data_IF_848286553167
#
_entry.id   IF_848286553167
#
_cell.length_a   1.000
_cell.length_b   1.000
_cell.length_c   1.000
_cell.angle_alpha   90.00
_cell.angle_beta   90.00
_cell.angle_gamma   90.00
#
_symmetry.space_group_name_H-M   'P 1'
#
loop_
_entity.id
_entity.type
_entity.pdbx_description
1 polymer ?
#
# COMPACT_ATOMS: atom_id res chain seq x y z
N UNK A 1 26.61 14.57 -54.86
CA UNK A 1 25.81 13.47 -54.56
C UNK A 1 25.70 12.83 -53.11
N UNK A 2 24.69 12.42 -52.85
CA UNK A 2 24.14 12.67 -51.16
C UNK A 2 24.12 11.62 -51.34
N UNK A 3 24.52 10.57 -50.09
CA UNK A 3 24.50 9.20 -49.55
C UNK A 3 23.71 9.25 -47.84
N UNK A 4 22.48 9.07 -48.26
CA UNK A 4 21.77 8.91 -46.78
C UNK A 4 21.88 7.60 -46.30
N UNK A 5 22.25 7.27 -45.04
CA UNK A 5 21.96 6.52 -44.05
C UNK A 5 21.38 6.91 -42.96
N UNK A 6 20.04 6.66 -42.68
CA UNK A 6 18.69 6.24 -42.31
C UNK A 6 19.35 5.74 -41.12
N UNK A 7 18.61 6.33 -40.10
CA UNK A 7 18.20 6.12 -38.82
C UNK A 7 17.00 4.78 -38.41
N UNK A 8 17.42 4.17 -37.86
CA UNK A 8 16.35 2.75 -37.25
C UNK A 8 15.89 3.20 -36.24
N UNK A 9 14.96 3.49 -35.51
CA UNK A 9 14.14 3.33 -34.51
C UNK A 9 13.38 1.79 -34.51
N UNK A 10 14.26 1.43 -33.20
CA UNK A 10 13.39 0.11 -32.70
C UNK A 10 12.11 0.74 -31.83
N UNK A 11 11.31 0.45 -32.34
CA UNK A 11 9.79 0.40 -31.05
C UNK A 11 9.82 -1.24 -30.75
N UNK A 12 9.77 -1.10 -29.67
CA UNK A 12 9.38 -2.35 -28.84
C UNK A 12 7.96 -2.56 -27.95
N UNK A 13 7.23 -2.90 -28.88
CA UNK A 13 5.98 -3.71 -28.54
C UNK A 13 5.99 -4.36 -27.16
N UNK A 14 5.37 -4.08 -26.15
CA UNK A 14 5.01 -4.71 -24.75
C UNK A 14 3.68 -4.83 -25.24
N UNK A 15 3.02 -6.21 -25.40
CA UNK A 15 1.95 -7.43 -25.34
C UNK A 15 1.92 -7.69 -23.59
N UNK A 16 0.46 -7.20 -23.51
CA UNK A 16 -0.12 -7.45 -22.13
C UNK A 16 -0.53 -8.63 -22.50
N UNK A 17 -0.54 -10.03 -21.65
CA UNK A 17 -1.56 -11.13 -21.38
C UNK A 17 -0.94 -12.16 -20.19
N UNK A 18 -1.83 -12.03 -19.44
CA UNK A 18 -2.13 -13.34 -18.91
C UNK A 18 -1.65 -13.75 -17.12
N UNK A 19 -2.74 -14.21 -16.53
CA UNK A 19 -2.16 -14.48 -15.08
C UNK A 19 -1.62 -15.56 -14.90
N UNK A 20 -1.43 -16.12 -14.01
CA UNK A 20 -1.63 -17.32 -12.39
C UNK A 20 -0.84 -17.96 -11.89
N UNK A 21 -0.57 -17.36 -10.97
CA UNK A 21 -0.93 -18.65 -9.27
C UNK A 21 -0.88 -18.37 -8.10
N UNK A 22 -1.27 -19.35 -7.24
CA UNK A 22 -2.13 -18.88 -6.31
C UNK A 22 -1.51 -19.07 -4.65
N UNK A 23 -2.14 -18.15 -4.01
CA UNK A 23 -1.31 -17.97 -2.56
C UNK A 23 -2.28 -18.59 -1.63
N UNK A 24 -1.74 -19.80 -1.27
CA UNK A 24 -2.86 -20.44 -0.13
C UNK A 24 -1.88 -20.43 0.98
N UNK A 25 -3.03 -19.93 2.04
CA UNK A 25 -2.41 -19.50 3.57
C UNK A 25 -3.48 -20.63 4.11
N UNK A 26 -2.80 -21.25 5.07
CA UNK A 26 -3.42 -21.89 5.85
C UNK A 26 -4.50 -21.75 6.99
N UNK A 27 -5.92 -22.72 6.83
CA UNK A 27 -7.20 -22.48 7.71
C UNK A 27 -6.90 -22.83 9.27
N UNK A 28 -7.05 -22.72 9.99
CA UNK A 28 -7.76 -23.25 11.10
C UNK A 28 -8.90 -23.98 11.32
N UNK A 29 -8.63 -25.20 11.69
CA UNK A 29 -9.59 -25.92 12.64
C UNK A 29 -11.08 -25.89 12.83
N UNK A 30 -11.87 -27.07 11.90
CA UNK A 30 -12.94 -27.80 11.89
C UNK A 30 -13.61 -27.31 13.22
N UNK A 31 -14.95 -26.87 12.62
CA UNK A 31 -16.48 -27.00 13.72
C UNK A 31 -17.39 -27.19 12.97
N UNK A 32 -18.10 -28.37 13.81
CA UNK A 32 -19.49 -29.45 12.81
C UNK A 32 -20.49 -28.40 12.12
N UNK A 33 -21.21 -29.56 11.19
CA UNK A 33 -22.61 -29.19 10.40
C UNK A 33 -23.54 -29.67 11.22
N UNK A 34 -24.78 -29.01 11.48
CA UNK A 34 -25.76 -29.20 11.75
C UNK A 34 -26.71 -28.57 10.67
N UNK A 35 -27.60 -28.95 10.05
CA UNK A 35 -28.91 -28.43 9.31
C UNK A 35 -30.04 -28.85 9.86
N UNK A 36 -31.11 -28.36 10.18
CA UNK A 36 -32.57 -29.12 9.19
C UNK A 36 -32.99 -27.48 8.97
N UNK A 37 -34.20 -26.92 8.29
CA UNK A 37 -34.51 -27.57 7.17
C UNK A 37 -35.99 -27.17 6.91
N UNK A 38 -36.34 -26.84 5.76
CA UNK A 38 -37.79 -26.43 4.68
C UNK A 38 -38.63 -26.83 5.33
N UNK A 39 -39.83 -24.95 5.24
CA UNK A 39 -41.08 -25.28 5.19
C UNK A 39 -41.54 -23.87 4.92
N UNK A 40 -42.15 -23.34 3.78
CA UNK A 40 -43.40 -23.35 3.12
C UNK A 40 -44.18 -22.65 3.78
N UNK A 41 -44.63 -21.07 2.79
CA UNK A 41 -45.84 -20.33 3.02
C UNK A 41 -47.45 -21.44 2.99
N UNK A 42 -48.20 -20.76 3.83
CA UNK A 42 -49.67 -20.26 2.74
C UNK A 42 -50.89 -19.16 3.72
N UNK A 43 -51.53 -18.65 3.17
CA UNK A 43 -52.11 -17.98 1.68
C UNK A 43 -52.83 -16.73 2.46
N UNK A 44 -53.11 -15.86 1.63
CA UNK A 44 -53.83 -14.59 1.35
C UNK A 44 -55.35 -14.93 0.85
N UNK A 45 -56.32 -14.69 1.58
CA UNK A 45 -57.88 -14.35 1.35
C UNK A 45 -58.60 -13.63 2.39
N UNK A 46 -59.20 -13.01 2.00
CA UNK A 46 -60.35 -12.34 0.85
C UNK A 46 -61.94 -12.28 1.61
N UNK A 47 -62.40 -11.30 1.50
CA UNK A 47 -63.84 -10.77 1.60
C UNK A 47 -63.96 -9.92 1.99
N UNK A 48 -64.06 -8.68 1.99
CA UNK A 48 -65.54 -7.69 1.14
C UNK A 48 -66.44 -7.75 2.16
N UNK A 49 -67.83 -6.49 1.79
CA UNK A 49 -68.02 -5.45 2.81
C UNK A 49 -69.43 -5.32 3.23
N UNK A 50 -69.83 -4.17 3.77
CA UNK A 50 -71.09 -3.74 4.06
C UNK A 50 -71.27 -2.86 5.54
N UNK A 51 -72.16 -1.66 5.53
CA UNK A 51 -72.81 -0.86 4.59
C UNK A 51 -73.36 0.00 5.88
N UNK A 52 -74.28 1.47 5.27
CA UNK A 52 -74.91 1.78 5.88
C UNK A 52 -75.12 3.39 6.70
N UNK A 53 -75.04 4.10 5.71
CA UNK A 53 -76.15 4.99 6.38
C UNK A 53 -76.30 6.70 7.18
N UNK A 54 -75.55 7.56 6.72
CA UNK A 54 -76.57 9.04 6.53
C UNK A 54 -76.56 9.60 8.17
N UNK A 55 -76.38 10.88 7.79
CA UNK A 55 -77.19 11.85 9.06
C UNK A 55 -76.56 13.65 8.46
N UNK A 56 -77.51 13.89 7.63
CA UNK A 56 -77.13 15.58 7.54
C UNK A 56 -77.14 16.20 8.72
N UNK A 57 -76.47 18.18 8.90
CA UNK A 57 -76.76 19.23 9.53
C UNK A 57 -75.65 19.82 10.11
N UNK A 58 -75.64 21.03 8.99
CA UNK A 58 -75.45 22.31 9.61
C UNK A 58 -73.94 23.09 9.93
N UNK A 59 -73.62 23.77 9.43
CA UNK A 59 -73.45 25.30 9.10
C UNK A 59 -72.47 25.66 10.56
N UNK A 60 -71.32 25.58 10.56
CA UNK A 60 -70.27 27.24 11.02
C UNK A 60 -70.04 28.17 10.26
N UNK A 61 -69.51 28.74 9.69
CA UNK A 61 -68.93 30.16 9.29
C UNK A 61 -68.13 30.27 10.42
N UNK A 62 -66.73 30.19 9.85
CA UNK A 62 -65.24 31.04 10.45
C UNK A 62 -64.39 31.34 9.31
N UNK A 63 -64.65 32.42 8.85
CA UNK A 63 -63.70 32.91 8.50
C UNK A 63 -62.08 32.93 9.02
N UNK A 64 -61.26 32.32 8.61
CA UNK A 64 -59.82 32.24 8.89
C UNK A 64 -59.15 32.46 7.64
N UNK A 65 -58.21 33.47 7.30
CA UNK A 65 -57.91 33.76 6.14
C UNK A 65 -56.54 33.28 5.68
N UNK A 66 -56.90 32.45 4.49
CA UNK A 66 -55.63 31.91 3.43
C UNK A 66 -54.37 32.99 3.51
N UNK A 67 -53.38 32.95 4.52
CA UNK A 67 -52.14 33.09 4.15
C UNK A 67 -51.60 32.29 2.65
N UNK A 68 -52.04 32.61 1.91
CA UNK A 68 -51.09 32.56 0.67
C UNK A 68 -49.73 32.57 0.86
N UNK A 69 -48.84 31.90 1.76
CA UNK A 69 -47.64 31.79 1.45
C UNK A 69 -46.87 32.10 0.31
N UNK A 70 -46.28 32.58 -1.05
CA UNK A 70 -45.63 32.18 -2.62
C UNK A 70 -45.10 31.74 -1.99
N UNK A 71 -44.34 31.01 -1.11
CA UNK A 71 -43.27 29.39 -1.30
C UNK A 71 -43.52 28.80 -2.54
N UNK A 72 -43.49 29.15 -3.21
CA UNK A 72 -42.63 28.55 -4.64
C UNK A 72 -41.89 27.14 -3.88
N UNK A 73 -42.66 25.80 -4.65
CA UNK A 73 -41.97 24.74 -4.20
C UNK A 73 -40.22 24.40 -4.51
N UNK A 74 -39.44 24.98 -3.49
CA UNK A 74 -38.08 24.24 -4.14
C UNK A 74 -38.06 23.39 -4.61
N UNK A 75 -37.58 23.36 -6.08
CA UNK A 75 -37.71 21.74 -7.14
C UNK A 75 -36.91 21.11 -6.15
N UNK A 76 -37.38 19.83 -5.82
CA UNK A 76 -37.27 18.44 -5.29
C UNK A 76 -35.39 18.28 -5.80
N UNK A 77 -34.62 18.58 -5.25
CA UNK A 77 -32.98 17.86 -5.50
C UNK A 77 -32.93 16.17 -5.34
N UNK A 78 -33.02 15.73 -6.76
CA UNK A 78 -33.15 14.60 -7.21
C UNK A 78 -31.38 13.88 -6.51
N UNK A 79 -31.33 13.61 -5.19
CA UNK A 79 -29.93 12.62 -5.22
C UNK A 79 -30.46 12.11 -3.88
N UNK A 80 -29.68 11.16 -3.47
CA UNK A 80 -30.03 10.32 -2.07
C UNK A 80 -29.96 11.52 -0.61
N UNK A 81 -29.08 12.76 -0.39
CA UNK A 81 -29.52 13.41 0.28
C UNK A 81 -30.65 14.62 0.42
N UNK A 82 -31.19 14.64 -0.23
CA UNK A 82 -32.28 15.75 -0.74
C UNK A 82 -31.77 17.19 -0.28
N UNK A 83 -30.41 17.52 -0.95
CA UNK A 83 -29.40 18.81 -0.74
C UNK A 83 -28.69 18.70 -1.84
N UNK A 84 -28.32 19.72 -2.09
CA UNK A 84 -27.71 20.58 -2.99
C UNK A 84 -25.75 20.61 -2.09
N UNK A 85 -26.28 21.25 -1.56
CA UNK A 85 -25.55 21.70 -0.66
C UNK A 85 -24.77 20.95 0.42
N UNK A 86 -23.66 19.79 0.69
CA UNK A 86 -23.29 19.05 2.05
C UNK A 86 -22.09 20.12 2.91
N UNK A 87 -21.98 19.95 4.11
CA UNK A 87 -21.34 20.10 5.05
C UNK A 87 -20.26 18.92 5.37
N UNK A 88 -19.01 19.44 5.28
CA UNK A 88 -18.14 18.33 5.58
C UNK A 88 -17.45 18.69 6.92
N UNK A 89 -17.56 18.39 8.21
CA UNK A 89 -16.15 18.25 9.27
C UNK A 89 -15.15 16.96 9.22
N UNK A 90 -14.41 17.51 9.53
CA UNK A 90 -12.78 16.68 9.30
C UNK A 90 -12.50 16.48 11.39
N UNK A 91 -12.04 15.03 10.86
CA UNK A 91 -11.43 14.62 12.42
C UNK A 91 -10.49 13.94 12.38
N UNK A 92 -9.39 15.00 12.70
CA UNK A 92 -7.58 14.83 12.48
C UNK A 92 -7.44 14.31 13.51
N UNK A 93 -8.00 14.16 14.86
CA UNK A 93 -7.23 13.64 15.90
C UNK A 93 -6.00 12.88 16.18
N UNK A 94 -5.68 11.73 14.39
CA UNK A 94 -4.74 10.69 14.77
C UNK A 94 -3.87 11.23 13.75
N UNK A 95 -4.40 12.82 13.61
CA UNK A 95 -2.85 12.85 12.53
C UNK A 95 -2.17 13.43 13.04
N UNK A 96 -0.68 13.38 12.10
CA UNK A 96 0.85 13.71 13.00
C UNK A 96 1.01 15.46 13.33
N UNK A 97 1.50 15.57 14.29
CA UNK A 97 1.69 16.77 14.70
C UNK A 97 2.36 17.37 13.88
N UNK A 98 1.61 18.82 13.45
CA UNK A 98 2.26 19.53 12.51
C UNK A 98 1.79 19.05 10.64
N UNK A 99 1.27 17.84 10.41
CA UNK A 99 0.60 17.43 9.32
C UNK A 99 -0.37 18.68 9.20
N UNK A 100 -0.81 18.67 7.95
CA UNK A 100 -1.91 19.66 7.50
C UNK A 100 -2.78 18.66 6.82
N UNK A 101 -4.12 17.90 6.90
CA UNK A 101 -5.18 17.20 6.22
C UNK A 101 -6.05 18.22 5.38
N UNK A 102 -6.26 19.52 6.13
CA UNK A 102 -7.41 20.10 5.04
C UNK A 102 -7.42 20.67 3.92
N UNK A 103 -6.19 20.49 3.39
CA UNK A 103 -5.59 21.21 1.53
C UNK A 103 -6.23 19.68 0.94
N UNK A 104 -5.53 19.07 1.87
CA UNK A 104 -5.90 17.12 0.86
C UNK A 104 -7.80 17.25 0.84
N UNK A 105 -8.48 17.28 1.79
CA UNK A 105 -9.87 16.97 1.90
C UNK A 105 -10.09 18.34 1.01
N UNK A 106 -10.05 19.57 0.86
CA UNK A 106 -10.48 20.64 0.18
C UNK A 106 -10.43 20.07 -1.39
N UNK A 107 -8.86 19.25 -1.84
CA UNK A 107 -8.81 19.22 -2.87
C UNK A 107 -9.41 17.73 -3.52
N UNK A 108 -10.42 17.07 -3.01
CA UNK A 108 -11.27 15.68 -3.15
C UNK A 108 -12.46 16.31 -3.29
N UNK A 109 -13.05 17.40 -2.37
CA UNK A 109 -13.91 17.91 -2.57
C UNK A 109 -14.25 18.59 -4.07
N UNK A 110 -13.15 19.55 -4.24
CA UNK A 110 -13.14 20.05 -5.18
C UNK A 110 -13.57 19.53 -6.62
N UNK A 111 -12.61 18.26 -6.50
CA UNK A 111 -13.22 17.10 -7.69
C UNK A 111 -14.38 17.01 -7.99
N UNK A 112 -15.13 16.36 -7.01
CA UNK A 112 -16.57 15.85 -7.08
C UNK A 112 -17.14 17.15 -6.88
N UNK A 113 -16.68 18.21 -7.09
CA UNK A 113 -17.75 19.59 -7.19
C UNK A 113 -17.91 20.02 -8.62
N UNK A 114 -16.25 19.45 -9.36
CA UNK A 114 -16.34 19.34 -10.70
C UNK A 114 -16.77 18.64 -11.80
N UNK A 115 -17.02 17.24 -10.95
CA UNK A 115 -17.60 15.79 -11.53
C UNK A 115 -18.39 14.65 -11.09
N UNK A 116 -18.64 15.53 -10.24
CA UNK A 116 -20.10 14.96 -10.19
C UNK A 116 -21.38 14.49 -10.48
N UNK A 117 -21.60 15.86 -11.22
CA UNK A 117 -22.71 15.61 -12.26
C UNK A 117 -22.70 14.79 -13.54
N UNK A 118 -21.35 14.52 -14.07
CA UNK A 118 -20.88 13.24 -14.94
C UNK A 118 -20.79 12.15 -14.43
N UNK A 119 -20.15 11.61 -13.19
CA UNK A 119 -20.01 10.15 -13.24
C UNK A 119 -21.45 9.63 -12.11
N UNK A 120 -21.21 10.34 -11.04
CA UNK A 120 -22.35 10.27 -10.14
C UNK A 120 -24.31 10.87 -10.46
N UNK A 121 -24.18 11.41 -11.90
CA UNK A 121 -25.60 11.53 -12.32
C UNK A 121 -26.19 12.91 -11.76
N UNK A 122 -25.87 13.62 -10.60
CA UNK A 122 -26.27 14.64 -9.81
C UNK A 122 -24.95 15.75 -9.95
N UNK A 123 -25.06 17.23 -9.59
CA UNK A 123 -23.97 17.40 -8.87
C UNK A 123 -24.53 17.69 -7.24
N UNK A 124 -23.10 18.06 -6.43
CA UNK A 124 -23.05 18.11 -5.51
C UNK A 124 -21.86 19.52 -4.96
N UNK A 125 -21.99 20.53 -3.97
CA UNK A 125 -21.23 21.37 -3.77
C UNK A 125 -21.06 21.27 -2.09
N UNK A 126 -19.85 21.55 -1.42
CA UNK A 126 -19.50 20.97 -0.49
C UNK A 126 -18.87 22.23 0.73
N UNK A 127 -19.33 22.11 1.66
CA UNK A 127 -19.16 23.39 3.04
C UNK A 127 -18.33 22.63 3.89
N UNK A 128 -16.88 22.69 3.23
CA UNK A 128 -15.95 22.31 4.72
C UNK A 128 -16.18 23.38 6.10
N UNK A 129 -16.45 22.65 7.18
CA UNK A 129 -16.58 22.96 8.20
C UNK A 129 -15.29 23.79 9.21
N UNK A 130 -15.33 24.49 9.77
CA UNK A 130 -13.75 25.17 10.76
C UNK A 130 -13.71 23.92 11.81
N UNK A 131 -12.35 24.18 11.97
CA UNK A 131 -11.74 23.52 12.41
C UNK A 131 -12.48 22.86 14.39
N UNK A 132 -12.83 24.47 14.83
CA UNK A 132 -13.85 24.25 16.01
C UNK A 132 -14.69 23.76 16.01
N UNK A 133 -15.26 23.25 14.85
CA UNK A 133 -17.21 23.05 14.67
C UNK A 133 -17.57 21.64 14.78
N UNK A 134 -18.40 21.32 15.65
CA UNK A 134 -19.15 20.32 15.78
C UNK A 134 -19.24 19.21 14.73
N UNK A 135 -18.65 18.19 14.76
CA UNK A 135 -18.76 17.23 13.95
C UNK A 135 -19.83 16.27 13.85
N UNK A 136 -21.03 16.55 14.79
CA UNK A 136 -22.04 15.86 15.00
C UNK A 136 -23.18 16.53 14.20
N UNK A 137 -23.25 17.44 13.79
CA UNK A 137 -24.21 18.04 12.57
C UNK A 137 -23.19 18.35 11.53
N UNK A 138 -23.15 17.74 11.05
CA UNK A 138 -22.44 17.89 9.63
C UNK A 138 -23.14 16.56 8.82
N UNK A 139 -22.88 17.34 7.06
CA UNK A 139 -23.52 15.54 6.60
C UNK A 139 -22.54 14.39 6.54
N UNK A 140 -21.79 15.16 6.46
CA UNK A 140 -20.00 14.07 6.04
C UNK A 140 -19.08 14.22 7.61
N UNK A 141 -18.32 13.38 7.77
CA UNK A 141 -17.31 13.55 8.58
C UNK A 141 -16.54 12.54 8.17
N UNK A 142 -15.16 13.57 7.78
CA UNK A 142 -13.88 12.79 7.27
C UNK A 142 -12.81 12.72 8.29
N UNK A 143 -12.85 11.00 8.63
CA UNK A 143 -11.79 10.95 10.25
C UNK A 143 -10.78 10.15 9.73
N UNK A 144 -9.45 10.80 10.34
CA UNK A 144 -8.53 10.11 10.17
C UNK A 144 -8.33 9.25 10.75
N UNK A 145 -7.96 8.22 10.86
CA UNK A 145 -7.47 6.70 11.87
C UNK A 145 -6.38 6.06 11.33
N UNK A 146 -5.50 5.53 12.60
CA UNK A 146 -4.35 4.98 12.10
C UNK A 146 -4.74 3.71 11.50
N UNK A 147 -5.36 2.57 11.64
CA UNK A 147 -5.84 1.41 10.88
C UNK A 147 -6.99 1.29 10.73
N UNK A 148 -7.59 0.66 9.77
CA UNK A 148 -9.18 0.48 8.97
C UNK A 148 -9.00 -1.14 9.47
N UNK A 149 -9.63 -1.90 10.71
CA UNK A 149 -9.47 -3.03 10.29
C UNK A 149 -10.52 -3.61 9.20
N UNK A 150 -12.06 -3.32 9.46
CA UNK A 150 -13.11 -3.23 8.64
C UNK A 150 -13.65 -2.43 7.99
N UNK A 151 -14.23 -2.42 6.65
CA UNK A 151 -14.90 -1.93 5.96
C UNK A 151 -15.97 -3.27 5.06
N UNK A 152 -16.68 -3.63 6.11
CA UNK A 152 -17.58 -4.97 5.47
C UNK A 152 -17.31 -6.12 5.42
N UNK A 153 -16.89 -6.12 3.98
CA UNK A 153 -15.95 -7.57 3.47
C UNK A 153 -14.74 -7.17 3.37
N UNK A 154 -14.00 -5.73 3.35
CA UNK A 154 -12.60 -5.79 3.41
C UNK A 154 -11.95 -5.40 4.48
N UNK A 155 -11.11 -5.96 4.51
CA UNK A 155 -9.71 -5.38 5.80
C UNK A 155 -8.98 -5.15 5.77
N UNK A 156 -7.90 -3.86 6.38
CA UNK A 156 -7.03 -3.30 6.07
C UNK A 156 -7.05 -2.28 5.09
N UNK A 157 -7.66 -1.91 4.83
CA UNK A 157 -7.74 -0.94 3.64
C UNK A 157 -7.38 0.22 3.85
N UNK A 158 -6.89 0.95 2.95
CA UNK A 158 -6.33 2.20 2.79
C UNK A 158 -7.58 3.56 3.61
N UNK A 159 -9.22 3.72 2.69
CA UNK A 159 -9.96 4.30 3.05
C UNK A 159 -11.28 3.30 3.43
N UNK A 160 -12.49 3.82 4.00
CA UNK A 160 -13.82 3.29 3.95
C UNK A 160 -15.07 4.51 4.17
N UNK A 161 -15.83 4.18 3.39
CA UNK A 161 -17.04 5.28 3.33
C UNK A 161 -18.21 4.43 3.20
N UNK A 162 -19.10 4.87 3.65
CA UNK A 162 -20.77 4.15 3.04
C UNK A 162 -21.34 4.51 1.61
N UNK A 163 -21.36 2.82 0.93
CA UNK A 163 -22.00 3.36 0.00
C UNK A 163 -23.17 4.07 -0.30
N UNK A 164 -23.25 4.87 -1.18
CA UNK A 164 -24.85 5.74 -0.84
C UNK A 164 -25.36 5.87 -2.06
N UNK A 165 -26.59 4.69 -2.57
CA UNK A 165 -27.46 4.53 -3.98
C UNK A 165 -28.68 5.27 -3.47
N UNK A 166 -29.11 5.40 -2.37
CA UNK A 166 -30.83 5.58 -1.91
C UNK A 166 -30.46 6.09 -0.56
N UNK A 167 -31.51 7.29 -0.97
CA UNK A 167 -31.91 8.16 0.54
C UNK A 167 -33.11 7.53 1.87
N UNK A 168 -33.39 8.03 2.99
CA UNK A 168 -32.90 9.50 3.44
C UNK A 168 -31.43 8.34 4.24
N UNK A 169 -30.60 9.30 3.75
CA UNK A 169 -29.05 9.30 4.12
C UNK A 169 -28.83 9.22 6.33
N UNK A 170 -28.54 8.48 6.81
CA UNK A 170 -27.93 8.43 8.21
C UNK A 170 -27.10 9.29 8.22
N UNK A 171 -26.76 10.48 8.92
CA UNK A 171 -26.30 11.54 9.07
C UNK A 171 -25.56 11.32 10.28
N UNK A 172 -24.16 11.97 10.97
CA UNK A 172 -23.47 12.13 9.54
C UNK A 172 -22.88 10.97 9.07
N UNK A 173 -23.02 10.81 7.80
CA UNK A 173 -22.39 9.81 7.03
C UNK A 173 -20.54 9.86 7.32
N UNK A 174 -20.23 8.60 7.76
CA UNK A 174 -18.75 8.57 8.33
C UNK A 174 -18.05 8.13 7.08
N UNK A 175 -16.84 8.87 6.52
CA UNK A 175 -15.62 8.08 5.59
C UNK A 175 -14.33 8.27 6.69
N UNK A 176 -14.19 7.06 6.73
CA UNK A 176 -12.32 7.13 7.47
C UNK A 176 -11.45 6.69 6.47
N UNK A 177 -10.09 7.76 6.66
CA UNK A 177 -9.13 7.58 6.21
C UNK A 177 -7.78 7.03 6.70
N UNK A 178 -7.32 6.36 6.49
CA UNK A 178 -6.01 5.65 6.72
C UNK A 178 -4.68 6.36 7.10
N UNK A 179 -4.21 7.41 8.42
CA UNK A 179 -3.21 7.88 8.12
C UNK A 179 -1.86 7.20 8.23
N UNK A 180 -0.75 8.25 7.50
CA UNK A 180 0.81 7.78 7.36
C UNK A 180 0.82 7.76 5.72
N UNK A 181 0.06 8.09 4.82
CA UNK A 181 0.01 8.19 3.29
C UNK A 181 0.66 9.57 3.08
N UNK A 182 1.47 9.73 1.49
CA UNK A 182 2.01 11.49 1.73
C UNK A 182 0.42 12.06 1.01
N UNK A 183 0.63 13.31 0.58
CA UNK A 183 -0.43 14.15 0.30
C UNK A 183 -1.14 13.41 -1.17
N UNK A 184 -0.44 13.10 -1.92
CA UNK A 184 -0.73 13.16 -3.45
C UNK A 184 -2.30 11.28 -3.29
N UNK A 185 -1.69 10.42 -2.18
CA UNK A 185 -2.39 9.20 -1.54
C UNK A 185 -3.09 9.43 -0.73
N UNK A 186 -2.92 10.30 0.43
CA UNK A 186 -4.45 11.27 0.70
C UNK A 186 -5.34 11.38 -0.04
N UNK A 187 -5.20 12.62 -1.03
CA UNK A 187 -6.00 13.22 -1.74
C UNK A 187 -6.72 11.95 -2.45
N UNK A 188 -6.09 10.95 -3.60
CA UNK A 188 -6.71 9.89 -4.02
C UNK A 188 -7.64 9.33 -3.21
N UNK A 189 -7.28 8.77 -1.98
CA UNK A 189 -8.07 7.99 -1.16
C UNK A 189 -9.64 8.79 -1.09
N UNK A 190 -9.00 10.07 -0.52
CA UNK A 190 -10.54 10.89 0.14
C UNK A 190 -11.28 10.90 -1.50
N UNK A 191 -10.84 11.10 -2.39
CA UNK A 191 -11.53 11.19 -4.12
C UNK A 191 -12.45 9.70 -4.25
N UNK A 192 -11.74 8.75 -3.83
CA UNK A 192 -12.14 7.41 -3.77
C UNK A 192 -13.37 7.12 -3.20
N UNK A 193 -13.33 7.41 -1.67
CA UNK A 193 -13.99 7.26 -0.42
C UNK A 193 -15.27 7.93 -0.42
N UNK A 194 -15.15 9.55 -0.98
CA UNK A 194 -16.26 10.38 -1.30
C UNK A 194 -16.92 9.74 -2.46
N UNK A 195 -16.60 9.25 -3.62
CA UNK A 195 -17.06 8.97 -4.73
C UNK A 195 -17.99 7.30 -3.94
N UNK A 196 -17.99 7.02 -2.86
CA UNK A 196 -18.75 5.87 -2.69
C UNK A 196 -19.98 6.52 -1.76
N UNK A 197 -19.88 7.50 -1.89
CA UNK A 197 -20.72 8.31 -0.39
C UNK A 197 -21.80 9.16 -1.98
N UNK A 198 -21.25 8.88 -2.80
CA UNK A 198 -22.26 9.45 -4.05
C UNK A 198 -22.38 8.75 -4.75
N UNK A 199 -22.06 7.42 -5.03
CA UNK A 199 -22.89 6.22 -5.15
C UNK A 199 -22.10 5.67 -6.53
N UNK A 200 -21.15 5.99 -6.15
CA UNK A 200 -20.04 5.19 -7.27
C UNK A 200 -19.40 3.77 -6.17
N UNK A 201 -19.35 2.68 -7.31
CA UNK A 201 -18.53 1.43 -6.74
C UNK A 201 -16.90 1.59 -7.56
N UNK A 202 -16.80 0.28 -7.36
CA UNK A 202 -14.93 -0.05 -7.71
C UNK A 202 -14.94 -0.33 -9.35
N UNK A 203 -16.13 -0.40 -10.00
CA UNK A 203 -15.67 -0.64 -11.55
C UNK A 203 -16.50 0.69 -12.27
N UNK A 204 -16.88 1.92 -11.76
CA UNK A 204 -17.69 3.37 -12.08
C UNK A 204 -16.37 3.72 -12.50
N UNK A 205 -16.40 4.75 -13.55
CA UNK A 205 -15.69 6.09 -13.92
C UNK A 205 -15.34 7.19 -13.31
N UNK A 206 -14.65 8.02 -12.74
CA UNK A 206 -13.53 7.48 -13.23
C UNK A 206 -12.43 6.53 -12.70
N UNK A 207 -11.82 5.38 -13.44
CA UNK A 207 -11.09 3.99 -13.08
C UNK A 207 -9.45 4.52 -12.61
N UNK A 208 -9.26 5.46 -13.00
CA UNK A 208 -8.18 5.92 -12.09
C UNK A 208 -8.27 6.57 -10.54
N UNK A 209 -9.56 6.97 -10.37
CA UNK A 209 -9.86 7.09 -8.93
C UNK A 209 -10.72 5.89 -8.03
N UNK A 210 -11.59 5.50 -8.79
CA UNK A 210 -12.57 4.59 -8.51
C UNK A 210 -12.15 3.18 -8.19
N UNK A 211 -11.19 2.66 -9.02
CA UNK A 211 -10.48 1.61 -8.95
C UNK A 211 -10.10 0.93 -7.45
N UNK A 212 -10.74 0.16 -6.96
CA UNK A 212 -10.56 -1.38 -5.64
C UNK A 212 -9.06 -1.28 -5.64
N UNK A 213 -8.34 -0.83 -6.80
CA UNK A 213 -6.71 -1.54 -6.39
C UNK A 213 -6.12 0.23 -6.73
N UNK A 214 -4.93 0.37 -6.02
CA UNK A 214 -4.02 1.21 -6.77
C UNK A 214 -2.70 1.59 -5.98
N UNK A 215 -1.88 2.20 -6.25
CA UNK A 215 -0.44 2.37 -5.45
C UNK A 215 -0.46 3.56 -4.92
N UNK A 216 -0.44 3.33 -3.33
CA UNK A 216 -0.24 4.09 -2.62
C UNK A 216 0.89 4.64 -1.86
N UNK A 217 1.64 5.57 -1.64
CA UNK A 217 2.79 5.89 -1.03
C UNK A 217 3.13 6.46 0.35
N UNK A 218 4.20 5.95 1.19
CA UNK A 218 3.70 6.59 2.44
C UNK A 218 4.20 8.40 2.65
N UNK A 219 4.38 9.03 3.51
CA UNK A 219 5.45 9.44 3.86
C UNK A 219 6.33 9.41 3.95
N UNK A 220 7.36 10.41 4.21
CA UNK A 220 9.04 9.88 3.84
C UNK A 220 9.12 9.34 5.13
N UNK A 221 10.09 7.65 5.15
CA UNK A 221 10.50 7.30 6.22
C UNK A 221 12.33 7.27 6.06
N UNK A 222 12.55 6.74 7.10
CA UNK A 222 14.31 6.73 7.05
C UNK A 222 14.69 5.58 6.35
N UNK A 223 15.69 5.78 5.47
CA UNK A 223 16.58 4.84 4.47
C UNK A 223 17.13 3.68 4.97
N UNK A 224 17.11 2.66 4.57
CA UNK A 224 17.76 1.05 5.00
C UNK A 224 19.35 1.79 5.52
N UNK A 225 19.92 2.68 4.81
CA UNK A 225 21.27 3.06 4.74
C UNK A 225 21.72 4.08 5.66
N UNK A 226 20.78 4.52 6.61
CA UNK A 226 20.76 5.76 7.63
C UNK A 226 20.36 4.45 9.31
N UNK A 227 19.86 3.60 8.69
CA UNK A 227 19.47 2.46 9.80
C UNK A 227 21.26 1.89 10.09
N UNK A 228 20.69 2.13 11.99
CA UNK A 228 21.78 1.22 12.52
C UNK A 228 21.76 -0.84 11.61
N UNK A 229 20.41 -0.83 11.40
CA UNK A 229 20.56 -2.29 10.85
C UNK A 229 19.54 -2.08 9.40
N UNK A 230 19.88 -2.48 8.39
CA UNK A 230 18.84 -1.96 7.10
C UNK A 230 17.98 -3.55 6.97
N UNK A 231 18.13 -4.53 7.48
CA UNK A 231 17.23 -5.82 7.73
C UNK A 231 15.62 -5.81 9.14
N UNK A 232 14.56 -5.91 9.25
CA UNK A 232 13.87 -6.11 10.21
C UNK A 232 14.30 -7.23 11.34
N UNK A 233 15.51 -7.78 11.09
CA UNK A 233 15.75 -8.96 12.14
C UNK A 233 17.37 -8.54 11.45
N UNK A 234 18.20 -9.08 13.34
CA UNK A 234 19.46 -9.33 12.86
C UNK A 234 19.99 -10.46 12.69
N UNK A 235 19.70 -11.56 13.06
CA UNK A 235 20.08 -13.30 12.50
C UNK A 235 19.22 -13.16 10.94
N UNK A 236 20.28 -13.15 10.19
CA UNK A 236 20.32 -13.33 8.51
C UNK A 236 20.13 -15.15 8.44
N UNK A 237 19.15 -15.31 7.74
CA UNK A 237 19.48 -16.20 6.66
C UNK A 237 20.27 -16.55 5.59
N UNK A 238 21.04 -17.83 5.34
CA UNK A 238 22.30 -17.80 4.34
C UNK A 238 22.12 -19.06 3.44
N UNK A 239 21.49 -18.47 2.26
CA UNK A 239 22.22 -19.74 1.50
C UNK A 239 23.19 -19.80 0.30
N UNK A 240 24.04 -21.08 0.33
CA UNK A 240 24.94 -20.87 -0.50
C UNK A 240 24.95 -22.08 -1.76
N UNK A 241 25.17 -21.63 -3.06
CA UNK A 241 24.84 -22.17 -4.21
C UNK A 241 26.29 -22.64 -4.27
N UNK A 242 27.10 -23.74 -4.12
CA UNK A 242 28.38 -23.80 -4.76
C UNK A 242 29.26 -24.10 -5.96
N UNK A 243 27.77 -24.59 -6.89
CA UNK A 243 27.45 -24.58 -8.22
C UNK A 243 28.97 -25.36 -8.63
N UNK A 244 29.49 -24.53 -9.57
CA UNK A 244 30.65 -24.22 -10.34
C UNK A 244 32.50 -23.82 -9.35
N UNK A 245 32.13 -23.86 -7.97
CA UNK A 245 33.58 -23.75 -7.28
C UNK A 245 34.21 -24.81 -7.14
N UNK A 246 35.69 -24.27 -7.60
CA UNK A 246 36.78 -25.33 -8.16
C UNK A 246 36.88 -26.05 -6.58
N UNK A 247 36.81 -25.95 -5.63
CA UNK A 247 36.91 -26.45 -4.16
C UNK A 247 36.25 -25.99 -3.50
N UNK A 248 35.03 -26.82 -3.42
CA UNK A 248 33.53 -26.54 -2.39
C UNK A 248 34.14 -26.56 -1.04
N UNK A 249 35.29 -26.96 -0.48
CA UNK A 249 35.02 -27.33 1.18
C UNK A 249 36.26 -26.11 1.55
N UNK A 250 37.34 -25.80 0.25
CA UNK A 250 37.82 -24.69 0.82
C UNK A 250 37.06 -23.35 0.51
N UNK A 251 36.19 -23.18 -0.04
CA UNK A 251 35.18 -22.19 -0.54
C UNK A 251 34.16 -21.96 0.52
N UNK A 252 33.42 -23.22 1.11
CA UNK A 252 32.60 -23.08 2.24
C UNK A 252 33.46 -22.69 3.70
N UNK A 253 34.82 -22.24 3.40
CA UNK A 253 35.45 -22.03 4.67
C UNK A 253 35.74 -20.61 4.56
N UNK A 254 36.12 -20.45 3.12
CA UNK A 254 36.22 -18.64 3.12
C UNK A 254 34.72 -18.16 2.97
N UNK A 255 33.95 -18.49 2.69
CA UNK A 255 32.53 -17.98 3.15
C UNK A 255 32.39 -18.10 4.85
N UNK A 256 32.64 -19.22 5.61
CA UNK A 256 32.18 -19.21 6.74
C UNK A 256 33.09 -18.01 7.41
N UNK A 257 34.20 -17.54 6.94
CA UNK A 257 34.96 -17.03 7.57
C UNK A 257 34.86 -15.51 7.35
N UNK A 258 34.18 -15.17 5.85
CA UNK A 258 33.44 -14.03 5.84
C UNK A 258 32.23 -13.35 6.85
N UNK A 259 31.13 -14.61 6.58
CA UNK A 259 30.34 -14.24 7.62
C UNK A 259 30.96 -14.01 9.18
N UNK A 260 31.75 -14.87 9.43
CA UNK A 260 32.19 -14.57 11.01
C UNK A 260 32.89 -13.21 11.46
N UNK A 261 33.13 -13.28 10.27
CA UNK A 261 34.32 -11.71 10.60
C UNK A 261 33.04 -10.62 10.94
N UNK A 262 32.01 -10.65 10.63
CA UNK A 262 30.47 -9.98 10.47
C UNK A 262 29.99 -9.86 11.99
N UNK A 263 29.85 -11.22 12.26
CA UNK A 263 29.58 -12.12 13.94
C UNK A 263 30.18 -11.28 14.62
N UNK A 264 31.71 -11.28 14.66
CA UNK A 264 33.12 -10.65 15.45
C UNK A 264 32.69 -9.01 15.49
N UNK A 265 31.85 -8.58 14.90
CA UNK A 265 31.26 -7.00 14.85
C UNK A 265 32.07 -5.61 13.99
N UNK A 266 32.65 -7.00 12.75
CA UNK A 266 33.81 -6.38 11.79
C UNK A 266 34.34 -4.48 12.12
N UNK A 267 34.89 -5.00 13.22
CA UNK A 267 36.07 -4.05 14.15
C UNK A 267 34.93 -2.65 14.18
N UNK A 268 33.96 -3.27 14.92
CA UNK A 268 33.09 -2.12 15.45
C UNK A 268 32.15 -1.38 13.79
N UNK A 269 32.36 -1.59 12.63
CA UNK A 269 31.78 -1.17 11.69
C UNK A 269 29.90 -1.10 11.57
N UNK A 270 29.57 -2.74 12.05
CA UNK A 270 28.53 -3.39 12.10
C UNK A 270 27.90 -3.55 13.43
N UNK A 271 26.55 -3.37 13.88
CA UNK A 271 25.85 -3.99 15.37
C UNK A 271 26.22 -5.21 15.88
N UNK A 272 26.81 -5.52 16.77
CA UNK A 272 27.34 -6.74 17.46
C UNK A 272 26.88 -7.72 17.66
N UNK A 273 24.87 -7.55 17.52
CA UNK A 273 24.21 -8.56 17.55
C UNK A 273 23.81 -8.70 16.00
N UNK A 274 24.22 -8.97 14.76
CA UNK A 274 24.03 -9.62 13.24
C UNK A 274 24.94 -10.95 13.35
N UNK A 275 24.03 -11.95 13.20
CA UNK A 275 24.25 -13.44 13.47
C UNK A 275 23.93 -14.23 12.18
N UNK A 276 24.25 -15.23 11.18
CA UNK A 276 23.90 -15.77 10.28
C UNK A 276 23.58 -17.05 10.48
N UNK A 277 22.47 -17.61 9.78
CA UNK A 277 22.17 -18.79 9.82
C UNK A 277 21.98 -19.77 8.69
N UNK A 278 22.49 -20.65 8.51
CA UNK A 278 22.84 -21.52 7.34
C UNK A 278 21.09 -21.92 7.02
N UNK A 279 20.98 -21.98 5.71
CA UNK A 279 19.63 -22.61 5.35
C UNK A 279 19.52 -23.00 3.70
N UNK A 280 18.43 -24.51 3.53
CA UNK A 280 18.79 -25.89 2.54
C UNK A 280 17.81 -24.44 1.43
N UNK A 281 17.31 -23.77 1.50
CA UNK A 281 16.05 -23.29 0.66
C UNK A 281 16.56 -21.46 -0.02
N UNK A 282 17.09 -21.44 -1.08
CA UNK A 282 17.26 -20.00 -1.52
C UNK A 282 16.08 -19.24 -0.92
N UNK A 283 14.53 -19.77 -1.12
CA UNK A 283 13.61 -18.91 -1.34
C UNK A 283 13.22 -18.26 0.18
N UNK A 284 13.76 -18.60 1.40
CA UNK A 284 13.87 -18.38 2.53
C UNK A 284 15.42 -17.88 2.97
N UNK A 285 16.29 -17.66 2.36
CA UNK A 285 17.49 -16.83 2.28
C UNK A 285 17.41 -15.51 2.47
N UNK A 286 17.73 -15.00 3.15
CA UNK A 286 18.05 -13.46 3.11
C UNK A 286 19.28 -13.18 2.55
N UNK A 287 20.38 -14.08 2.28
CA UNK A 287 21.57 -14.10 1.57
C UNK A 287 21.65 -14.98 0.66
N UNK A 288 22.13 -14.98 -0.64
CA UNK A 288 22.09 -15.45 -1.52
C UNK A 288 23.85 -15.43 -1.76
N UNK A 289 24.41 -16.37 -1.40
CA UNK A 289 26.08 -16.57 -2.56
C UNK A 289 25.52 -17.63 -3.77
N UNK A 290 26.12 -17.39 -4.95
CA UNK A 290 25.98 -18.35 -5.91
C UNK A 290 27.31 -18.30 -6.64
N UNK A 291 27.49 -19.44 -6.70
CA UNK A 291 28.83 -19.61 -7.58
C UNK A 291 28.82 -20.33 -9.24
N UNK A 292 28.85 -19.01 -10.09
CA UNK A 292 28.19 -19.46 -11.28
C UNK A 292 29.41 -19.37 -12.62
N UNK A 293 29.38 -19.94 -13.79
CA UNK A 293 30.32 -19.77 -14.57
C UNK A 293 30.68 -18.16 -15.17
N UNK A 294 29.63 -17.20 -15.19
CA UNK A 294 29.67 -16.10 -15.67
C UNK A 294 28.65 -15.04 -14.98
N UNK A 295 29.24 -13.93 -14.90
CA UNK A 295 28.31 -12.34 -13.93
C UNK A 295 27.79 -12.03 -15.01
N UNK A 296 26.41 -11.62 -14.74
CA UNK A 296 25.94 -10.99 -15.39
C UNK A 296 25.92 -9.17 -15.36
N UNK A 297 26.82 -8.97 -14.31
CA UNK A 297 27.09 -7.36 -14.03
C UNK A 297 28.15 -6.99 -15.53
N UNK A 298 28.59 -7.99 -16.18
CA UNK A 298 29.44 -7.69 -17.34
C UNK A 298 30.86 -7.77 -17.06
N UNK A 299 31.67 -7.86 -16.28
CA UNK A 299 33.21 -9.15 -15.95
C UNK A 299 32.91 -10.42 -16.20
N UNK A 300 33.81 -10.94 -16.66
CA UNK A 300 34.01 -12.82 -16.61
C UNK A 300 34.42 -12.91 -15.35
N UNK A 301 35.60 -11.77 -14.39
CA UNK A 301 35.87 -12.45 -13.01
C UNK A 301 35.75 -11.54 -11.99
N UNK A 302 35.10 -12.17 -10.79
CA UNK A 302 34.76 -11.14 -9.95
C UNK A 302 34.14 -11.33 -9.08
N UNK A 303 33.00 -10.44 -8.38
CA UNK A 303 31.72 -10.60 -8.15
C UNK A 303 30.84 -9.78 -8.43
N UNK A 304 29.56 -10.09 -8.29
CA UNK A 304 28.41 -9.01 -8.52
C UNK A 304 27.40 -9.08 -7.42
N UNK A 305 26.19 -8.05 -6.89
CA UNK A 305 25.45 -8.21 -5.91
C UNK A 305 24.66 -7.54 -6.53
N UNK A 306 23.67 -7.57 -5.55
CA UNK A 306 22.12 -6.57 -5.71
C UNK A 306 21.63 -6.61 -4.23
N UNK A 307 21.07 -5.68 -3.40
CA UNK A 307 19.98 -5.59 -2.85
C UNK A 307 18.89 -5.56 -3.04
N UNK A 308 17.64 -6.06 -2.99
CA UNK A 308 16.53 -5.47 -2.99
C UNK A 308 15.95 -5.17 -1.47
N UNK A 309 14.09 -4.52 -1.85
CA UNK A 309 13.96 -3.67 -0.07
C UNK A 309 12.78 -3.62 -0.75
N UNK A 310 12.22 -2.78 0.26
CA UNK A 310 10.71 -2.45 0.33
C UNK A 310 11.22 -0.96 0.18
N UNK A 311 10.50 0.22 -0.59
CA UNK A 311 10.13 1.53 -0.73
C UNK A 311 8.84 1.95 -1.09
N UNK A 312 8.14 1.70 0.51
CA UNK A 312 6.76 2.38 0.57
C UNK A 312 6.70 4.29 0.07
N UNK A 313 7.88 5.17 0.10
CA UNK A 313 7.55 6.26 0.18
C UNK A 313 7.91 6.67 -1.31
N UNK A 314 8.20 5.84 -2.24
CA UNK A 314 8.16 6.05 -3.64
C UNK A 314 9.44 6.84 -3.92
N UNK A 315 10.65 7.11 -2.80
CA UNK A 315 11.79 8.20 -3.54
C UNK A 315 12.84 7.79 -4.22
N UNK A 316 12.73 6.17 -4.37
CA UNK A 316 13.46 5.61 -5.34
C UNK A 316 15.12 4.96 -4.26
N UNK A 317 15.07 5.10 -3.01
CA UNK A 317 15.62 4.19 -1.94
C UNK A 317 14.60 3.06 -1.20
N UNK A 318 15.69 2.49 -0.55
CA UNK A 318 14.98 1.21 0.15
C UNK A 318 14.82 1.77 1.69
N UNK A 319 13.50 1.38 2.32
CA UNK A 319 13.85 1.60 3.94
C UNK A 319 13.66 0.19 4.48
N UNK A 320 14.06 -0.61 4.15
CA UNK A 320 14.33 -2.06 4.46
C UNK A 320 14.75 -3.01 3.25
N UNK A 321 15.96 -3.43 3.54
CA UNK A 321 16.41 -4.92 2.90
C UNK A 321 15.42 -5.90 2.98
N UNK A 322 15.26 -6.89 2.11
CA UNK A 322 14.65 -8.10 2.07
C UNK A 322 15.34 -9.17 1.21
N UNK A 323 16.29 -9.00 0.11
CA UNK A 323 17.31 -9.62 -0.05
C UNK A 323 18.79 -9.26 -0.36
N UNK A 324 19.86 -9.93 0.09
CA UNK A 324 21.22 -9.67 -0.80
C UNK A 324 21.42 -10.92 -1.76
N UNK A 325 21.55 -10.26 -3.09
CA UNK A 325 21.94 -11.80 -4.00
C UNK A 325 23.17 -10.90 -4.70
N UNK A 326 24.27 -12.68 -4.16
CA UNK A 326 25.82 -12.31 -4.76
C UNK A 326 26.15 -13.47 -5.44
N UNK A 327 26.60 -12.93 -6.63
CA UNK A 327 27.16 -14.17 -7.32
C UNK A 327 28.51 -13.53 -8.05
N UNK A 328 29.45 -14.93 -7.62
CA UNK A 328 30.45 -15.02 -7.53
C UNK A 328 31.21 -15.90 -8.59
N UNK A 329 32.48 -15.47 -9.54
CA UNK A 329 32.41 -16.35 -10.81
C UNK A 329 34.38 -16.23 -11.23
N UNK A 330 34.58 -17.04 -11.75
CA UNK A 330 36.14 -17.34 -12.12
C UNK A 330 37.08 -17.03 -10.96
N UNK A 331 36.74 -16.61 -10.04
CA UNK A 331 37.46 -16.29 -8.51
C UNK A 331 38.57 -17.68 -8.36
N UNK A 332 40.07 -17.29 -7.85
CA UNK A 332 40.20 -18.02 -7.13
C UNK A 332 40.05 -18.39 -5.28
N UNK A 333 40.06 -19.31 -4.79
CA UNK A 333 39.41 -19.65 -3.92
C UNK A 333 39.65 -18.25 -2.85
N UNK A 334 41.09 -18.60 -2.49
CA UNK A 334 41.78 -17.84 -1.65
C UNK A 334 40.89 -16.02 -1.57
N UNK A 335 40.38 -15.76 -2.72
CA UNK A 335 40.19 -14.20 -2.36
C UNK A 335 38.13 -14.39 -2.16
N UNK A 336 37.54 -15.70 -2.13
CA UNK A 336 36.40 -15.70 -1.90
C UNK A 336 35.90 -15.23 -0.72
N UNK A 337 36.66 -15.02 -0.05
CA UNK A 337 36.01 -14.36 1.59
C UNK A 337 35.65 -12.61 1.05
N UNK A 338 36.96 -12.46 1.08
CA UNK A 338 36.75 -10.88 0.59
C UNK A 338 35.72 -10.47 -0.33
N UNK A 339 35.70 -11.25 -0.80
CA UNK A 339 34.57 -10.82 -2.29
C UNK A 339 33.28 -11.03 -1.60
N UNK A 340 32.69 -11.72 -1.15
CA UNK A 340 31.27 -12.09 -0.04
C UNK A 340 31.31 -11.56 0.95
N UNK A 341 32.32 -11.05 1.78
CA UNK A 341 32.89 -9.94 2.98
C UNK A 341 31.87 -8.70 2.45
N UNK A 342 32.75 -7.93 1.32
CA UNK A 342 32.61 -7.16 0.69
C UNK A 342 31.01 -6.58 -0.16
N UNK A 343 30.30 -7.93 0.17
CA UNK A 343 28.90 -7.87 -0.51
C UNK A 343 28.06 -7.95 0.40
N UNK A 344 28.24 -8.96 1.75
CA UNK A 344 28.11 -8.93 3.02
C UNK A 344 27.62 -7.25 3.54
N UNK A 345 29.05 -6.64 4.02
CA UNK A 345 28.95 -5.79 4.32
C UNK A 345 28.31 -4.41 3.87
N UNK A 346 28.27 -4.66 2.33
CA UNK A 346 26.59 -3.58 1.52
C UNK A 346 25.46 -4.16 2.00
N UNK A 347 25.49 -5.24 2.13
CA UNK A 347 24.20 -5.55 2.69
C UNK A 347 23.97 -5.72 4.40
N UNK A 348 25.11 -4.43 5.04
CA UNK A 348 24.74 -4.80 5.87
C UNK A 348 24.50 -3.32 6.77
N UNK A 349 24.33 -2.35 5.45
CA UNK A 349 24.22 -1.09 5.20
C UNK A 349 25.90 -0.18 4.88
N UNK A 350 27.06 -0.52 4.94
CA UNK A 350 27.92 0.02 4.28
C UNK A 350 28.19 0.33 3.00
N UNK A 351 27.62 1.51 3.04
CA UNK A 351 27.27 2.10 0.94
C UNK A 351 28.59 3.02 0.69
N UNK A 352 29.56 3.65 1.44
CA UNK A 352 30.55 4.10 0.96
C UNK A 352 31.82 3.36 1.99
N UNK A 353 32.84 3.00 0.32
CA UNK A 353 33.71 2.40 0.56
C UNK A 353 34.72 2.68 2.02
N UNK A 354 34.89 3.84 2.24
CA UNK A 354 34.92 4.56 3.96
C UNK A 354 34.84 4.28 5.20
N UNK A 355 33.32 3.68 4.77
CA UNK A 355 32.15 2.73 6.26
C UNK A 355 32.84 1.32 6.26
N UNK A 356 33.70 0.75 4.94
CA UNK A 356 34.32 -0.57 5.66
C UNK A 356 35.60 -0.70 6.22
N UNK A 357 35.74 -1.15 6.80
CA UNK A 357 37.34 -1.90 7.80
C UNK A 357 37.94 -1.77 7.08
N UNK A 358 39.08 -1.97 7.33
CA UNK A 358 40.70 -1.61 6.18
C UNK A 358 40.56 -2.59 5.07
N UNK A 359 40.66 -3.80 5.97
CA UNK A 359 40.73 -5.38 5.02
C UNK A 359 39.66 -5.15 3.61
N UNK A 360 38.33 -4.97 4.15
CA UNK A 360 37.50 -4.86 2.78
C UNK A 360 37.56 -3.54 1.73
N UNK A 361 37.91 -2.45 2.30
CA UNK A 361 38.21 -1.60 1.21
C UNK A 361 38.63 -1.70 0.04
N UNK A 362 38.51 -0.75 -1.36
CA UNK A 362 38.64 -1.01 -2.95
C UNK A 362 40.18 -0.92 -3.44
N UNK A 363 40.83 0.04 -1.88
CA UNK A 363 42.26 0.16 -1.74
C UNK A 363 42.75 -1.03 -2.00
N UNK A 364 42.49 -1.73 -0.86
CA UNK A 364 43.18 -3.12 -0.51
C UNK A 364 43.69 -3.86 -1.59
N UNK A 365 45.08 -4.32 -1.65
CA UNK A 365 45.61 -4.85 -3.08
C UNK A 365 45.36 -5.99 -3.23
N UNK A 366 45.39 -6.93 -4.21
CA UNK A 366 45.05 -8.79 -4.82
C UNK A 366 45.60 -9.58 -3.64
N UNK A 367 47.10 -9.03 -3.32
CA UNK A 367 47.45 -9.96 -2.57
C UNK A 367 47.21 -10.16 -1.17
N UNK A 368 46.38 -8.89 -0.57
CA UNK A 368 46.19 -8.84 0.30
C UNK A 368 44.46 -9.44 0.90
N UNK A 369 44.06 -9.31 -0.11
CA UNK A 369 42.29 -10.10 -0.67
C UNK A 369 42.45 -11.38 -0.12
N UNK A 370 43.54 -12.22 -0.62
CA UNK A 370 43.81 -13.53 -0.85
C UNK A 370 44.10 -14.25 0.75
N UNK A 371 44.76 -12.99 1.39
CA UNK A 371 45.19 -13.31 3.23
C UNK A 371 44.40 -14.11 4.04
N UNK A 372 44.15 -14.56 5.10
CA UNK A 372 43.20 -14.34 6.25
C UNK A 372 43.41 -13.33 6.90
N UNK A 373 42.71 -12.29 6.37
CA UNK A 373 42.27 -10.95 6.37
C UNK A 373 41.68 -10.79 7.74
N UNK A 374 40.48 -11.56 7.43
CA UNK A 374 39.59 -11.95 8.95
C UNK A 374 39.92 -12.57 10.18
N UNK A 375 41.17 -12.23 10.34
CA UNK A 375 41.74 -12.83 11.81
C UNK A 375 42.69 -11.49 12.32
#
# INVERSE_FOLDING_TARGET
>A
MRTRVAVLAVLLCIVVAGCSAPVSLPEPGEGDVETPGDATQPPRTGSTPDDGSDGDGEERDVRDAAWNDGSTPVPAVDNPYDEETLTVAVDDANVSAGRDVRPAVRDALDFWEANSRHYAGYAVDYRLLDEDSDTSDADLVVQFVDDIRDCGREQHVAGCAPYITRGPVDRPAVVRIKTGFDANSTTLVLEHELGHTLGLGHDDEPSEVMAGETMLTTQPKTDATDRELAWNHSTLSVYVDYGDADDRQATERQVAAALGYFEDGAEGTVPENVSFVRVDDPGRADVVVRFADDLQCGTRRGSCGRVEGYDPDGDGRLETYSKLEVTIANLDTEAVAWHVARWVGRGLSLDSDAEYPEPLRETTSAAERRTEWWR
#
